data_IF_814189344789
#
_entry.id   IF_814189344789
#
_cell.length_a   1.000
_cell.length_b   1.000
_cell.length_c   1.000
_cell.angle_alpha   90.00
_cell.angle_beta   90.00
_cell.angle_gamma   90.00
#
_symmetry.space_group_name_H-M   'P 1'
#
loop_
_entity.id
_entity.type
_entity.pdbx_description
1 polymer ?
#
# COMPACT_ATOMS: atom_id res chain seq x y z
N UNK A 1 18.32 4.71 7.24
CA UNK A 1 16.69 4.27 7.26
C UNK A 1 16.24 5.11 8.93
N UNK A 2 15.80 5.36 8.84
CA UNK A 2 15.03 6.07 9.99
C UNK A 2 13.28 5.49 10.13
N UNK A 3 13.25 4.98 11.24
CA UNK A 3 12.03 4.44 11.60
C UNK A 3 10.89 5.32 12.52
N UNK A 4 9.76 5.53 12.73
CA UNK A 4 8.71 5.81 13.52
C UNK A 4 8.03 4.97 14.39
N UNK A 5 7.56 5.61 15.38
CA UNK A 5 6.82 4.92 16.37
C UNK A 5 6.02 3.62 16.33
N UNK A 6 5.08 3.90 14.52
CA UNK A 6 4.08 2.38 14.49
C UNK A 6 5.31 1.46 13.80
N UNK A 7 6.23 2.15 13.01
CA UNK A 7 6.98 1.18 12.29
C UNK A 7 7.84 0.10 13.13
N UNK A 8 8.32 0.87 14.56
CA UNK A 8 9.20 0.24 15.92
C UNK A 8 7.66 -0.68 16.28
N UNK A 9 6.81 -0.21 16.34
CA UNK A 9 5.75 -1.06 16.81
C UNK A 9 5.83 -2.69 16.28
N UNK A 10 5.61 -2.60 14.81
CA UNK A 10 5.00 -3.35 13.61
C UNK A 10 6.25 -3.03 12.94
N UNK A 11 7.31 -4.29 13.11
CA UNK A 11 8.62 -3.94 12.76
C UNK A 11 8.31 -4.84 10.91
N UNK A 12 7.10 -5.50 10.97
CA UNK A 12 6.24 -6.11 9.29
C UNK A 12 6.28 -4.89 8.84
N UNK A 13 6.11 -3.52 9.00
CA UNK A 13 6.22 -2.09 8.00
C UNK A 13 7.70 -2.12 7.45
N UNK A 14 8.84 -2.59 8.15
CA UNK A 14 9.98 -1.93 7.72
C UNK A 14 10.50 -2.17 6.78
N UNK A 15 10.07 -3.50 6.17
CA UNK A 15 10.57 -4.39 5.05
C UNK A 15 10.32 -3.14 4.06
N UNK A 16 9.41 -2.74 3.56
CA UNK A 16 9.12 -1.70 2.50
C UNK A 16 10.14 -0.71 2.28
N UNK A 17 10.79 0.11 3.39
CA UNK A 17 11.69 0.71 4.09
C UNK A 17 13.01 0.33 3.41
N UNK A 18 13.38 -0.81 4.13
CA UNK A 18 15.10 -1.17 4.04
C UNK A 18 14.88 -1.89 2.44
N UNK A 19 14.08 -2.77 1.89
CA UNK A 19 13.84 -2.85 0.33
C UNK A 19 14.32 -2.12 -0.14
N UNK A 20 13.53 -0.63 -0.45
CA UNK A 20 13.38 0.03 -1.22
C UNK A 20 14.96 1.00 -1.29
N UNK A 21 15.82 0.77 -0.14
CA UNK A 21 17.08 1.32 0.18
C UNK A 21 17.99 -0.07 -0.69
N UNK A 22 17.87 -1.47 0.06
CA UNK A 22 18.67 -2.03 -0.68
C UNK A 22 18.58 -2.15 -2.44
N UNK A 23 17.49 -1.33 -2.37
CA UNK A 23 16.71 -1.42 -4.20
C UNK A 23 18.12 -0.83 -4.78
N UNK A 24 17.94 0.42 -4.33
CA UNK A 24 18.41 1.48 -4.71
C UNK A 24 20.06 1.80 -4.63
N UNK A 25 20.61 1.10 -3.52
CA UNK A 25 22.11 1.09 -3.34
C UNK A 25 22.90 -0.25 -3.95
N UNK A 26 21.92 -1.53 -3.87
CA UNK A 26 22.54 -2.56 -4.92
C UNK A 26 21.84 -3.12 -6.39
N UNK A 27 21.06 -2.40 -6.46
CA UNK A 27 20.28 -2.14 -8.28
C UNK A 27 20.80 -1.16 -8.74
N UNK A 28 20.77 -0.05 -8.16
CA UNK A 28 20.89 1.38 -8.24
C UNK A 28 19.42 1.94 -9.64
N UNK A 29 18.08 1.10 -8.53
CA UNK A 29 16.71 1.63 -9.19
C UNK A 29 16.77 3.49 -9.20
N UNK A 30 15.89 3.67 -9.79
CA UNK A 30 15.81 5.11 -10.49
C UNK A 30 14.24 5.39 -8.88
N UNK A 31 13.87 6.49 -8.91
CA UNK A 31 13.78 7.22 -7.71
C UNK A 31 11.69 6.51 -7.95
N UNK A 32 11.37 6.39 -9.06
CA UNK A 32 9.96 5.59 -9.30
C UNK A 32 9.79 4.33 -8.84
N UNK A 33 11.00 3.69 -8.89
CA UNK A 33 11.12 2.34 -8.69
C UNK A 33 10.86 2.47 -7.49
N UNK A 34 11.90 3.10 -6.70
CA UNK A 34 12.25 3.03 -5.39
C UNK A 34 11.37 4.10 -4.48
N UNK A 35 10.23 4.93 -5.09
CA UNK A 35 8.93 4.78 -4.42
C UNK A 35 7.95 4.16 -3.95
N UNK A 36 7.63 3.27 -5.46
CA UNK A 36 6.49 2.14 -5.52
C UNK A 36 6.84 1.06 -4.03
N UNK A 37 8.44 0.71 -4.03
CA UNK A 37 8.39 -0.16 -3.21
C UNK A 37 8.36 0.32 -1.79
N UNK A 38 8.97 2.02 -1.80
CA UNK A 38 8.68 1.98 -0.47
C UNK A 38 7.34 2.57 0.18
N UNK A 39 6.39 2.85 -1.10
CA UNK A 39 4.90 2.85 -0.12
C UNK A 39 3.64 1.61 -0.24
N UNK A 40 4.45 0.61 -1.08
CA UNK A 40 3.76 -0.43 -1.23
C UNK A 40 2.40 -1.13 -0.28
N UNK A 41 3.39 -1.17 1.07
CA UNK A 41 2.87 -1.83 2.38
C UNK A 41 1.46 -0.65 2.97
N UNK A 42 2.43 0.54 3.33
CA UNK A 42 1.23 1.69 4.02
C UNK A 42 0.32 2.67 2.97
N UNK A 43 0.62 3.04 1.47
CA UNK A 43 0.41 3.29 0.84
C UNK A 43 1.13 4.86 1.93
N UNK A 44 0.70 5.89 0.73
CA UNK A 44 0.50 7.54 0.53
C UNK A 44 0.00 7.97 -0.01
N UNK A 45 -0.62 9.53 1.01
CA UNK A 45 -1.10 10.39 -0.01
C UNK A 45 -1.04 10.79 -1.69
N UNK A 46 -2.11 11.10 -2.72
CA UNK A 46 -1.53 11.29 -3.91
C UNK A 46 -0.25 10.41 -4.83
N UNK A 47 -0.74 9.04 -4.36
CA UNK A 47 0.30 8.03 -5.42
C UNK A 47 -0.01 8.45 -6.82
N UNK A 48 1.54 8.36 -7.01
CA UNK A 48 1.51 8.11 -8.57
C UNK A 48 0.85 6.45 -9.65
N UNK A 49 0.82 6.99 -10.69
CA UNK A 49 0.70 4.83 -11.07
C UNK A 49 1.40 4.35 -10.96
N UNK A 50 2.69 4.07 -10.61
CA UNK A 50 3.46 2.75 -10.24
C UNK A 50 3.19 2.45 -9.28
N UNK A 51 2.78 3.59 -8.07
CA UNK A 51 2.91 3.27 -6.98
C UNK A 51 1.93 2.39 -6.24
N UNK A 52 0.20 2.89 -7.28
CA UNK A 52 -0.73 2.02 -6.99
C UNK A 52 -0.74 1.36 -7.46
N UNK A 53 -0.08 1.04 -9.04
CA UNK A 53 -0.02 -0.33 -9.50
C UNK A 53 0.88 -1.37 -8.64
N UNK A 54 1.97 -1.01 -8.11
CA UNK A 54 2.84 -2.37 -7.00
C UNK A 54 1.95 -2.47 -5.68
N UNK A 55 1.11 -1.33 -5.21
CA UNK A 55 0.54 -1.69 -3.91
C UNK A 55 -0.59 -2.89 -4.61
N UNK A 56 -1.31 -2.10 -5.88
CA UNK A 56 -2.39 -3.50 -6.12
C UNK A 56 -1.99 -4.91 -6.55
N UNK A 57 -0.89 -5.00 -6.62
CA UNK A 57 -0.27 -6.09 -7.18
C UNK A 57 0.14 -6.89 -6.10
N UNK A 58 0.67 -6.49 -5.21
CA UNK A 58 0.96 -7.17 -4.43
C UNK A 58 -0.09 -7.48 -3.46
N UNK A 59 -1.50 -7.32 -3.76
CA UNK A 59 -2.49 -7.27 -3.00
C UNK A 59 -3.55 -8.05 -3.69
N UNK A 60 -3.49 -8.50 -5.21
CA UNK A 60 -4.28 -9.29 -6.07
C UNK A 60 -3.42 -10.33 -6.68
N UNK A 61 -2.29 -10.59 -6.30
CA UNK A 61 -1.63 -11.42 -7.29
C UNK A 61 -2.32 -12.69 -7.14
N UNK A 62 -1.99 -14.20 -8.67
CA UNK A 62 -2.73 -14.94 -8.47
C UNK A 62 -2.49 -15.47 -7.43
N UNK A 63 -1.96 -16.19 -6.38
CA UNK A 63 -1.79 -16.94 -5.31
C UNK A 63 -2.83 -16.35 -4.02
N UNK A 64 -3.22 -15.41 -4.07
CA UNK A 64 -3.80 -14.65 -3.09
C UNK A 64 -5.17 -14.74 -3.01
N UNK A 65 -5.94 -16.06 -1.91
CA UNK A 65 -7.05 -16.01 -1.74
C UNK A 65 -7.66 -15.57 -0.11
N UNK A 66 -8.51 -14.53 -0.36
CA UNK A 66 -9.37 -13.97 0.60
C UNK A 66 -10.91 -13.90 0.11
N UNK A 67 -11.18 -13.67 0.93
CA UNK A 67 -12.76 -12.90 0.96
C UNK A 67 -12.72 -11.68 0.34
N UNK A 68 -13.68 -11.03 -1.04
CA UNK A 68 -13.12 -9.83 -1.56
C UNK A 68 -12.01 -9.61 -2.73
N UNK A 69 -11.32 -10.77 -2.77
CA UNK A 69 -10.17 -10.57 -4.18
C UNK A 69 -10.85 -10.84 -5.13
N UNK A 70 -11.70 -11.47 -5.82
CA UNK A 70 -12.35 -11.36 -6.94
C UNK A 70 -12.71 -9.97 -7.53
N UNK A 71 -13.44 -8.89 -6.56
CA UNK A 71 -13.85 -7.55 -6.73
C UNK A 71 -12.83 -6.98 -7.15
N UNK A 72 -12.11 -7.05 -5.92
CA UNK A 72 -10.42 -6.27 -6.07
C UNK A 72 -9.56 -6.32 -7.37
N UNK A 73 -9.95 -7.41 -7.61
CA UNK A 73 -9.39 -7.81 -9.10
C UNK A 73 -10.09 -7.10 -10.24
N UNK A 74 -11.53 -7.07 -10.29
CA UNK A 74 -11.94 -6.77 -10.62
C UNK A 74 -11.55 -5.26 -11.10
N UNK A 75 -12.19 -4.32 -9.75
CA UNK A 75 -11.72 -3.04 -10.02
C UNK A 75 -10.53 -2.57 -10.44
N UNK A 76 -9.25 -3.71 -9.94
CA UNK A 76 -7.91 -2.73 -10.67
C UNK A 76 -7.95 -2.88 -12.12
N UNK A 77 -8.77 -3.89 -12.68
CA UNK A 77 -8.48 -3.45 -14.13
C UNK A 77 -9.40 -2.58 -14.63
N UNK A 78 -10.24 -1.97 -14.11
CA UNK A 78 -11.28 -1.09 -14.42
C UNK A 78 -11.03 0.16 -13.77
N UNK A 79 -11.12 0.77 -12.60
CA UNK A 79 -10.57 1.85 -12.00
C UNK A 79 -9.80 1.41 -10.95
N UNK A 80 -8.83 1.88 -11.13
CA UNK A 80 -7.69 1.82 -9.89
C UNK A 80 -7.19 2.67 -8.60
N UNK A 81 -8.26 3.59 -8.34
CA UNK A 81 -8.19 4.54 -7.37
C UNK A 81 -9.68 3.71 -6.86
N UNK A 82 -11.04 3.04 -7.23
CA UNK A 82 -11.90 2.51 -6.71
C UNK A 82 -11.21 1.05 -6.47
N UNK A 83 -9.93 0.38 -6.49
CA UNK A 83 -9.03 -0.72 -6.68
C UNK A 83 -8.39 -0.45 -4.79
N UNK A 84 -7.78 0.83 -4.87
CA UNK A 84 -7.07 1.12 -3.96
C UNK A 84 -7.74 1.70 -2.35
N UNK A 85 -9.13 2.28 -3.12
CA UNK A 85 -10.51 2.19 -2.03
C UNK A 85 -10.63 1.29 -1.28
N UNK A 86 -11.54 0.14 -1.81
CA UNK A 86 -11.40 -0.97 -1.94
C UNK A 86 -10.07 -2.07 -1.00
N UNK A 87 -9.10 -1.99 -1.11
CA UNK A 87 -8.12 -2.09 -0.68
C UNK A 87 -7.78 -2.07 0.92
N UNK A 88 -7.46 -0.79 0.70
CA UNK A 88 -7.32 0.52 2.02
C UNK A 88 -8.57 -0.16 3.24
N UNK A 89 -10.20 -0.37 2.65
CA UNK A 89 -11.14 -0.53 3.69
C UNK A 89 -11.00 -2.01 3.97
N UNK A 90 -10.24 -2.71 3.24
CA UNK A 90 -10.77 -4.24 3.42
C UNK A 90 -9.05 -4.27 4.54
N UNK A 91 -7.84 -3.74 4.44
CA UNK A 91 -7.04 -3.61 5.34
C UNK A 91 -7.26 -2.76 6.77
N UNK A 92 -8.36 -1.80 6.72
CA UNK A 92 -8.63 -1.39 8.15
C UNK A 92 -9.19 -2.54 8.64
N UNK A 93 -10.69 -2.55 7.93
CA UNK A 93 -11.50 -3.89 8.44
C UNK A 93 -10.36 -5.21 9.11
N UNK A 94 -9.40 -5.91 8.59
CA UNK A 94 -8.76 -7.13 9.02
C UNK A 94 -7.87 -6.47 10.12
N UNK A 95 -6.88 -5.35 10.00
CA UNK A 95 -6.53 -4.24 11.83
C UNK A 95 -7.82 -4.47 12.40
N UNK A 96 -8.47 -3.34 12.18
CA UNK A 96 -9.69 -3.70 13.01
C UNK A 96 -9.93 -4.93 14.29
N UNK A 97 -10.23 -6.18 13.59
CA UNK A 97 -10.47 -7.63 14.28
C UNK A 97 -9.01 -7.81 14.85
N UNK A 98 -8.06 -7.03 14.61
CA UNK A 98 -7.12 -7.49 15.40
C UNK A 98 -6.59 -6.85 16.75
N UNK A 99 -7.33 -5.41 16.70
CA UNK A 99 -7.36 -4.42 17.41
C UNK A 99 -5.88 -3.76 17.40
N UNK A 100 -5.87 -3.56 16.00
CA UNK A 100 -4.68 -2.92 15.09
C UNK A 100 -4.89 -1.77 14.84
N UNK A 101 -4.49 -0.53 15.16
CA UNK A 101 -4.95 1.13 14.41
C UNK A 101 -4.45 0.96 13.66
N UNK A 102 -4.46 1.10 11.99
CA UNK A 102 -4.28 1.36 11.19
C UNK A 102 -3.05 2.55 10.84
N UNK A 103 -1.95 2.33 10.06
CA UNK A 103 -0.57 3.25 9.98
C UNK A 103 -1.02 4.95 9.46
N UNK A 104 -0.71 6.06 9.70
CA UNK A 104 -1.16 7.36 9.25
C UNK A 104 -1.57 7.55 8.26
N UNK A 105 -0.14 6.91 7.49
CA UNK A 105 0.19 7.39 5.85
C UNK A 105 -1.38 6.36 5.16
N UNK A 106 -1.84 5.15 5.14
CA UNK A 106 -2.73 5.09 5.39
C UNK A 106 -4.03 5.77 4.91
N UNK A 107 -4.18 6.04 6.05
CA UNK A 107 -5.59 6.74 6.43
C UNK A 107 -5.50 7.90 5.83
N UNK A 108 -4.16 8.89 5.18
CA UNK A 108 -4.51 9.90 4.42
C UNK A 108 -4.52 9.76 2.89
N UNK A 109 -3.56 8.35 2.41
CA UNK A 109 -3.90 7.86 1.27
C UNK A 109 -5.33 7.75 0.78
N UNK A 110 -6.34 6.92 2.42
CA UNK A 110 -7.34 6.75 1.91
C UNK A 110 -8.63 8.34 1.85
N UNK A 111 -8.05 9.33 2.52
CA UNK A 111 -8.68 10.30 2.65
C UNK A 111 -8.48 11.42 1.45
N UNK A 112 -7.24 10.88 1.15
CA UNK A 112 -6.69 12.05 -0.56
C UNK A 112 -7.72 11.48 -1.29
N UNK A 113 -8.00 9.76 -1.49
CA UNK A 113 -8.80 9.33 -3.05
C UNK A 113 -10.20 9.39 -2.71
N UNK A 114 -10.75 9.64 -1.18
CA UNK A 114 -12.22 9.73 -1.38
C UNK A 114 -12.68 11.30 -1.38
N UNK A 115 -11.38 12.34 -1.32
CA UNK A 115 -11.54 13.71 -1.66
C UNK A 115 -11.51 14.40 -3.16
N UNK A 116 -10.89 12.98 -4.20
CA UNK A 116 -10.67 13.53 -5.03
C UNK A 116 -11.91 12.85 -6.60
N UNK A 117 -12.66 12.18 -5.70
CA UNK A 117 -13.89 11.51 -6.44
C UNK A 117 -15.05 12.63 -6.85
N UNK A 118 -14.95 14.13 -5.85
CA UNK A 118 -15.70 14.68 -6.20
C UNK A 118 -15.42 16.04 -7.17
#
# INVERSE_FOLDING_TARGET
>A
IIADNDELKNTKLLHAKTGAAMAKDIFGVDEAVYKAILWHTTARENMNLLEKIIYIADYIEPNRIFDGVSELRRLAYEDLDKALILGLEMTFEDLAKQGISPHENSLKAYSWLRHTDL
#
